data_IF_033671668613
#
_entry.id   IF_033671668613
#
_cell.length_a   1.000
_cell.length_b   1.000
_cell.length_c   1.000
_cell.angle_alpha   90.00
_cell.angle_beta   90.00
_cell.angle_gamma   90.00
#
_symmetry.space_group_name_H-M   'P 1'
#
loop_
_entity.id
_entity.type
_entity.pdbx_description
1 polymer ?
#
# COMPACT_ATOMS: atom_id res chain seq x y z
N UNK A 1 6.57 -16.19 -26.11
CA UNK A 1 7.24 -15.20 -25.22
C UNK A 1 6.30 -14.29 -23.87
N UNK A 2 6.27 -14.88 -23.27
CA UNK A 2 5.48 -13.97 -21.92
C UNK A 2 6.40 -12.50 -21.82
N UNK A 3 5.34 -11.58 -22.36
CA UNK A 3 5.78 -10.15 -22.34
C UNK A 3 6.18 -9.72 -20.57
N UNK A 4 7.16 -9.54 -20.11
CA UNK A 4 7.46 -9.35 -18.57
C UNK A 4 6.61 -8.21 -18.19
N UNK A 5 5.81 -8.46 -17.43
CA UNK A 5 4.90 -7.13 -16.96
C UNK A 5 6.12 -6.27 -16.29
N UNK A 6 6.50 -4.85 -16.64
CA UNK A 6 7.49 -4.33 -16.26
C UNK A 6 6.57 -2.77 -15.48
N UNK A 7 7.29 -2.64 -14.20
CA UNK A 7 6.67 -1.16 -13.85
C UNK A 7 6.81 0.04 -14.51
N UNK A 8 6.03 0.35 -14.79
CA UNK A 8 6.31 1.63 -15.96
C UNK A 8 6.89 3.20 -15.09
N UNK A 9 6.66 3.03 -13.71
CA UNK A 9 7.25 3.87 -12.46
C UNK A 9 6.71 5.06 -11.98
N UNK A 10 6.64 5.53 -11.04
CA UNK A 10 5.94 6.49 -10.05
C UNK A 10 4.92 7.61 -11.08
N UNK A 11 5.75 8.34 -11.54
CA UNK A 11 5.13 9.70 -12.46
C UNK A 11 3.89 8.52 -14.06
N UNK A 12 4.45 8.18 -14.14
CA UNK A 12 3.57 7.04 -15.56
C UNK A 12 2.54 6.46 -14.83
N UNK A 13 2.61 5.93 -13.98
CA UNK A 13 1.62 5.31 -12.89
C UNK A 13 0.02 6.39 -12.44
N UNK A 14 0.80 7.46 -12.15
CA UNK A 14 0.14 8.54 -11.36
C UNK A 14 -0.81 8.89 -12.56
N UNK A 15 -0.10 8.73 -13.82
CA UNK A 15 -0.91 10.04 -14.81
C UNK A 15 -1.30 9.14 -15.23
N UNK A 16 -1.55 7.31 -15.56
CA UNK A 16 -2.58 6.40 -15.51
C UNK A 16 -3.52 6.65 -14.62
N UNK A 17 -3.11 6.72 -13.68
CA UNK A 17 -4.55 6.32 -12.75
C UNK A 17 -5.42 7.53 -12.41
N UNK A 18 -4.22 9.01 -13.18
CA UNK A 18 -5.58 10.40 -13.42
C UNK A 18 -6.27 10.10 -14.59
N UNK A 19 -6.21 9.65 -15.58
CA UNK A 19 -6.60 9.33 -17.08
C UNK A 19 -7.70 8.33 -16.83
N UNK A 20 -7.42 7.20 -15.56
CA UNK A 20 -9.05 6.02 -15.11
C UNK A 20 -9.78 6.96 -13.81
N UNK A 21 -9.41 8.57 -13.57
CA UNK A 21 -10.30 8.53 -12.91
C UNK A 21 -10.39 7.84 -11.11
N UNK A 22 -8.88 7.10 -10.80
CA UNK A 22 -8.54 6.77 -9.90
C UNK A 22 -9.10 7.25 -8.53
N UNK A 23 -9.52 7.04 -7.56
CA UNK A 23 -9.96 7.85 -6.45
C UNK A 23 -8.54 7.44 -5.93
N UNK A 24 -8.22 6.84 -5.57
CA UNK A 24 -7.23 6.29 -4.41
C UNK A 24 -5.91 6.71 -5.29
N UNK A 25 -4.97 8.10 -4.24
CA UNK A 25 -3.74 8.57 -4.83
C UNK A 25 -2.47 7.06 -4.34
N UNK A 26 -1.58 7.26 -5.89
CA UNK A 26 -0.40 6.41 -6.13
C UNK A 26 0.04 5.69 -4.71
N UNK A 27 0.16 6.44 -3.55
CA UNK A 27 0.85 5.83 -2.60
C UNK A 27 -0.05 4.73 -1.98
N UNK A 28 -1.93 4.73 -1.60
CA UNK A 28 -2.54 4.43 -1.41
C UNK A 28 -2.42 3.16 -2.23
N UNK A 29 -2.84 3.02 -3.40
CA UNK A 29 -2.80 1.80 -4.58
C UNK A 29 -1.29 1.02 -4.02
N UNK A 30 -0.06 1.47 -4.38
CA UNK A 30 0.85 0.78 -3.91
C UNK A 30 0.78 0.13 -2.70
N UNK A 31 0.31 0.95 -1.74
CA UNK A 31 0.43 0.09 -0.69
C UNK A 31 -0.64 -1.20 -0.47
N UNK A 32 -1.67 -1.15 -1.24
CA UNK A 32 -2.89 -1.90 -1.16
C UNK A 32 -2.46 -3.30 -2.25
N UNK A 33 -1.41 -2.90 -2.86
CA UNK A 33 -1.15 -4.29 -3.82
C UNK A 33 -0.16 -4.73 -2.79
N UNK A 34 0.88 -4.01 -1.97
CA UNK A 34 1.69 -4.54 -1.35
C UNK A 34 0.96 -5.55 -0.20
N UNK A 35 0.12 -4.89 0.68
CA UNK A 35 -0.58 -5.73 1.42
C UNK A 35 -1.74 -6.81 1.08
N UNK A 36 -2.08 -6.82 -0.28
CA UNK A 36 -2.64 -8.01 -1.16
C UNK A 36 -1.71 -8.95 -1.37
N UNK A 37 -0.32 -8.66 -1.60
CA UNK A 37 1.02 -10.02 -1.92
C UNK A 37 1.70 -10.21 -0.57
N UNK A 38 1.11 -9.36 0.93
CA UNK A 38 1.35 -9.80 2.11
C UNK A 38 0.06 -11.12 2.83
N UNK A 39 -0.82 -11.11 1.90
CA UNK A 39 -2.36 -11.60 2.77
C UNK A 39 -2.40 -13.18 2.23
N UNK A 40 -2.43 -13.76 3.21
CA UNK A 40 -2.48 -14.90 3.28
C UNK A 40 -3.48 -15.89 2.84
N UNK A 41 -4.27 -15.21 1.99
CA UNK A 41 -5.81 -14.81 1.14
C UNK A 41 -5.67 -15.59 0.00
N UNK A 42 -5.30 -17.36 0.14
CA UNK A 42 -5.48 -17.89 -1.67
C UNK A 42 -6.26 -17.98 -2.42
N UNK A 43 -6.96 -16.77 -2.00
CA UNK A 43 -8.09 -17.06 -3.35
C UNK A 43 -8.04 -15.36 -3.71
N UNK A 44 -7.57 -14.06 -3.13
CA UNK A 44 -7.00 -12.77 -3.46
C UNK A 44 -6.20 -13.00 -4.81
N UNK A 45 -7.17 -12.26 -5.87
CA UNK A 45 -6.37 -11.92 -7.04
C UNK A 45 -5.91 -10.95 -7.45
N UNK A 46 -4.83 -10.04 -8.28
CA UNK A 46 -4.47 -8.73 -8.69
C UNK A 46 -5.90 -7.85 -9.10
N UNK A 47 -6.89 -8.82 -9.31
CA UNK A 47 -8.22 -8.40 -10.53
C UNK A 47 -9.25 -7.82 -9.24
N UNK A 48 -8.70 -8.42 -8.27
CA UNK A 48 -9.92 -8.35 -7.31
C UNK A 48 -9.11 -6.65 -6.24
N UNK A 49 -7.72 -6.86 -5.99
CA UNK A 49 -7.27 -5.60 -6.06
C UNK A 49 -7.42 -4.72 -6.70
N UNK A 50 -7.47 -4.41 -8.48
CA UNK A 50 -7.84 -3.36 -8.58
C UNK A 50 -9.54 -3.03 -8.63
N UNK A 51 -10.27 -3.69 -9.00
CA UNK A 51 -11.94 -3.72 -8.71
C UNK A 51 -12.01 -2.97 -7.09
N UNK A 52 -11.27 -3.10 -6.09
CA UNK A 52 -11.43 -2.77 -4.93
C UNK A 52 -11.18 -1.23 -5.22
N UNK A 53 -10.08 -0.38 -5.76
CA UNK A 53 -9.60 0.84 -6.18
C UNK A 53 -10.66 1.73 -6.07
N UNK A 54 -11.77 0.96 -7.12
CA UNK A 54 -12.97 2.03 -7.93
C UNK A 54 -14.63 1.42 -7.01
N UNK A 55 -14.89 2.71 -6.72
CA UNK A 55 -16.31 2.72 -6.50
C UNK A 55 -16.96 1.69 -7.19
N UNK A 56 -18.10 0.80 -6.86
CA UNK A 56 -19.19 0.07 -7.83
C UNK A 56 -19.53 1.06 -9.02
N UNK A 57 -19.60 2.06 -9.14
CA UNK A 57 -20.30 2.92 -10.15
C UNK A 57 -18.96 3.84 -10.52
N UNK A 58 -17.91 3.56 -10.49
CA UNK A 58 -16.90 4.43 -10.77
C UNK A 58 -16.05 3.35 -11.67
N UNK A 59 -16.53 2.14 -12.11
CA UNK A 59 -15.46 1.38 -12.45
C UNK A 59 -14.63 2.05 -13.81
N UNK A 60 -13.91 1.86 -13.93
CA UNK A 60 -13.03 2.30 -15.75
C UNK A 60 -14.00 1.54 -17.19
N UNK A 61 -14.12 2.35 -17.62
CA UNK A 61 -15.01 1.89 -19.11
C UNK A 61 -13.84 1.79 -20.12
N UNK A 62 -13.50 0.43 -20.05
CA UNK A 62 -12.23 0.22 -21.26
C UNK A 62 -13.06 -0.28 -22.44
N UNK A 63 -12.52 0.42 -23.37
CA UNK A 63 -13.77 0.68 -24.69
C UNK A 63 -13.03 -0.74 -25.86
N UNK A 64 -11.96 -1.13 -25.68
CA UNK A 64 -11.48 -1.50 -26.88
C UNK A 64 -10.28 -2.75 -26.25
N UNK A 65 -9.85 -3.76 -26.57
CA UNK A 65 -9.34 -4.79 -26.02
C UNK A 65 -7.47 -4.31 -26.02
N UNK A 66 -6.83 -3.31 -26.82
CA UNK A 66 -6.09 -3.48 -26.50
C UNK A 66 -5.76 -2.42 -25.21
N UNK A 67 -6.85 -1.52 -25.13
CA UNK A 67 -7.13 -0.48 -24.01
C UNK A 67 -6.90 -1.42 -22.75
N UNK A 68 -7.45 -2.36 -22.43
CA UNK A 68 -7.68 -2.94 -21.57
C UNK A 68 -6.77 -4.40 -20.96
N UNK A 69 -6.21 -4.79 -22.20
CA UNK A 69 -5.06 -5.36 -22.10
C UNK A 69 -3.52 -4.52 -21.44
N UNK A 70 -3.50 -3.18 -21.72
CA UNK A 70 -3.03 -2.38 -21.23
C UNK A 70 -3.07 -1.83 -20.18
N UNK A 71 -4.25 -1.38 -19.87
CA UNK A 71 -4.62 -0.97 -18.61
C UNK A 71 -3.99 -2.51 -17.35
N UNK A 72 -4.25 -3.89 -17.46
CA UNK A 72 -4.35 -4.81 -16.54
C UNK A 72 -2.66 -5.20 -16.62
N UNK A 73 -2.09 -5.02 -17.75
CA UNK A 73 -0.17 -4.91 -18.01
C UNK A 73 0.26 -3.99 -16.44
N UNK A 74 0.05 -2.59 -17.06
CA UNK A 74 0.44 -1.88 -15.68
C UNK A 74 0.17 -2.17 -14.51
N UNK A 75 -1.04 -2.77 -14.03
CA UNK A 75 -1.39 -2.90 -12.26
C UNK A 75 -0.31 -4.60 -12.29
N UNK A 76 -0.47 -5.64 -13.32
CA UNK A 76 0.71 -6.26 -13.12
C UNK A 76 1.56 -5.98 -12.91
N UNK A 77 2.43 -5.00 -13.62
CA UNK A 77 4.06 -4.61 -13.52
C UNK A 77 4.04 -3.85 -12.16
N UNK A 78 3.16 -3.48 -11.46
CA UNK A 78 2.60 -2.92 -10.05
C UNK A 78 3.07 -4.12 -9.44
N UNK A 79 2.02 -5.12 -9.39
CA UNK A 79 1.80 -5.91 -8.79
C UNK A 79 3.18 -7.05 -8.47
N UNK A 80 3.89 -7.00 -9.91
CA UNK A 80 5.30 -8.00 -10.03
C UNK A 80 6.57 -6.70 -9.13
N UNK A 81 5.53 -5.89 -9.25
CA UNK A 81 7.08 -4.28 -8.33
C UNK A 81 7.37 -4.82 -7.13
N UNK A 82 5.64 -4.92 -6.14
CA UNK A 82 5.46 -5.30 -4.55
C UNK A 82 6.03 -6.25 -3.97
N UNK A 83 6.01 -7.41 -5.40
CA UNK A 83 6.18 -8.68 -4.95
C UNK A 83 7.58 -8.66 -4.93
N UNK A 84 8.30 -7.83 -5.32
CA UNK A 84 9.63 -7.84 -5.28
C UNK A 84 10.63 -7.48 -4.20
N UNK A 85 9.81 -6.52 -4.22
CA UNK A 85 9.84 -5.05 -3.00
C UNK A 85 9.71 -6.20 -1.58
N UNK A 86 8.83 -7.07 -1.81
CA UNK A 86 8.43 -7.76 -0.37
C UNK A 86 9.27 -8.99 -0.16
N UNK A 87 9.62 -9.58 -1.63
CA UNK A 87 10.74 -10.43 -1.43
C UNK A 87 12.18 -10.48 -0.96
N UNK A 88 12.09 -9.16 -1.37
CA UNK A 88 13.81 -8.55 -1.08
C UNK A 88 13.73 -7.67 0.46
N UNK A 89 12.25 -8.10 1.19
CA UNK A 89 12.41 -6.98 2.66
C UNK A 89 12.75 -5.93 2.32
N UNK A 90 12.39 -4.97 1.30
CA UNK A 90 12.77 -3.65 0.87
C UNK A 90 11.60 -2.36 0.67
N UNK A 91 10.22 -3.29 1.11
CA UNK A 91 9.06 -2.39 1.12
C UNK A 91 9.14 -0.93 2.24
N UNK A 92 8.76 0.33 1.88
CA UNK A 92 8.98 1.69 2.60
C UNK A 92 8.13 2.24 2.16
N UNK A 93 7.63 3.35 3.31
CA UNK A 93 6.92 4.40 3.06
C UNK A 93 7.67 5.82 2.14
N UNK A 94 7.04 6.31 0.91
CA UNK A 94 6.77 6.91 0.44
C UNK A 94 7.84 7.87 0.49
N UNK A 95 8.89 8.33 0.07
CA UNK A 95 10.01 9.42 0.90
C UNK A 95 8.90 11.01 0.99
N UNK A 96 9.03 11.47 1.91
CA UNK A 96 8.54 13.08 2.09
C UNK A 96 9.42 13.99 1.34
N UNK A 97 9.07 14.71 0.30
CA UNK A 97 9.77 15.58 -0.59
C UNK A 97 9.53 16.94 -0.19
N UNK A 98 8.85 17.27 0.33
CA UNK A 98 8.14 18.67 0.71
C UNK A 98 8.87 19.61 2.67
N UNK A 99 8.39 20.65 2.53
CA UNK A 99 8.94 21.55 3.52
C UNK A 99 8.79 21.07 4.97
N UNK A 100 9.99 20.54 5.69
CA UNK A 100 9.61 19.47 6.82
C UNK A 100 9.47 21.33 8.28
N UNK A 101 9.09 22.47 7.76
CA UNK A 101 9.43 23.63 8.74
C UNK A 101 7.38 24.73 8.37
N UNK A 102 6.96 23.56 6.68
CA UNK A 102 5.53 23.89 6.66
C UNK A 102 4.20 22.76 7.31
N UNK A 103 3.69 23.45 8.23
CA UNK A 103 2.90 22.98 9.11
C UNK A 103 1.49 22.38 7.71
N UNK A 104 1.34 23.01 7.50
CA UNK A 104 0.31 22.61 6.35
C UNK A 104 0.98 21.04 5.13
N UNK A 105 2.06 21.11 4.51
CA UNK A 105 2.57 19.93 3.90
C UNK A 105 2.94 18.94 4.93
N UNK A 106 3.00 19.25 5.90
CA UNK A 106 2.91 18.10 7.36
C UNK A 106 1.66 17.70 7.52
N UNK A 107 0.83 18.66 7.61
CA UNK A 107 -0.57 17.82 8.08
C UNK A 107 -1.03 16.98 6.93
N UNK A 108 -0.86 17.54 5.65
CA UNK A 108 -1.13 16.21 4.20
C UNK A 108 -0.27 15.99 4.17
N UNK A 109 1.28 15.55 4.80
CA UNK A 109 1.70 14.06 4.86
C UNK A 109 0.96 13.08 6.02
N UNK A 110 0.94 13.73 6.88
CA UNK A 110 -0.10 12.62 7.92
C UNK A 110 -1.04 12.06 7.32
N UNK A 111 -2.05 12.97 6.59
CA UNK A 111 -3.60 12.48 5.68
C UNK A 111 -2.93 11.15 4.73
N UNK A 112 -2.21 12.02 4.39
CA UNK A 112 -1.40 10.49 3.45
C UNK A 112 -0.69 9.72 4.20
N UNK A 113 -0.25 9.44 4.95
CA UNK A 113 0.47 8.29 5.68
C UNK A 113 -0.61 7.28 6.26
N UNK A 114 -1.78 8.22 6.91
CA UNK A 114 -3.00 7.33 7.31
C UNK A 114 -3.48 6.15 6.55
N UNK A 115 -3.99 7.54 5.42
CA UNK A 115 -4.76 6.96 3.88
C UNK A 115 -3.79 5.48 3.50
N UNK A 116 -2.69 5.82 3.28
CA UNK A 116 -1.45 5.02 2.58
C UNK A 116 -1.37 3.42 3.46
N UNK A 117 -0.92 3.73 4.89
CA UNK A 117 -1.67 2.25 6.38
C UNK A 117 -3.14 2.00 6.22
N UNK A 118 -3.93 2.74 6.30
CA UNK A 118 -5.22 2.04 6.67
C UNK A 118 -6.02 1.56 4.89
N UNK A 119 -6.19 2.38 4.08
CA UNK A 119 -7.21 2.30 2.97
C UNK A 119 -5.87 1.17 2.10
N UNK A 120 -4.82 1.33 2.31
CA UNK A 120 -3.56 1.09 1.58
C UNK A 120 -2.99 -0.63 1.82
N UNK A 121 -2.42 -0.37 3.04
CA UNK A 121 -1.89 -1.64 3.49
C UNK A 121 -2.71 -2.82 4.34
N UNK A 122 -3.59 -2.17 4.93
CA UNK A 122 -4.54 -2.97 5.99
C UNK A 122 -5.66 -3.75 5.22
N UNK A 123 -6.35 -2.61 4.50
CA UNK A 123 -7.11 -2.98 3.70
C UNK A 123 -6.85 -4.15 2.80
N UNK A 124 -5.71 -3.87 2.18
CA UNK A 124 -4.82 -4.92 1.19
C UNK A 124 -4.56 -5.96 1.69
N UNK A 125 -4.38 -6.38 2.76
CA UNK A 125 -4.00 -7.49 3.66
C UNK A 125 -5.59 -8.32 3.63
N UNK A 126 -6.25 -7.50 4.57
CA UNK A 126 -7.33 -8.57 4.25
C UNK A 126 -8.67 -8.54 2.79
N UNK A 127 -7.77 -8.28 2.32
CA UNK A 127 -8.55 -8.05 0.78
C UNK A 127 -10.18 -8.49 0.91
N UNK A 128 -10.94 -7.52 1.05
CA UNK A 128 -12.26 -7.87 1.93
C UNK A 128 -13.37 -9.02 2.09
N UNK A 129 -12.19 -9.93 3.17
CA UNK A 129 -12.43 -10.81 3.89
C UNK A 129 -12.54 -10.79 4.99
N UNK A 130 -13.58 -10.64 5.94
CA UNK A 130 -14.35 -10.64 7.31
C UNK A 130 -13.35 -12.13 8.02
N UNK A 131 -13.60 -13.16 7.22
CA UNK A 131 -13.70 -14.28 7.64
C UNK A 131 -12.07 -14.94 7.25
N UNK A 132 -11.17 -13.96 7.03
CA UNK A 132 -9.99 -14.39 7.00
C UNK A 132 -9.31 -15.03 8.29
N UNK A 133 -8.71 -16.28 8.18
CA UNK A 133 -7.69 -16.88 9.62
C UNK A 133 -6.48 -16.57 9.25
N UNK A 134 -5.75 -16.04 10.09
CA UNK A 134 -4.15 -15.50 10.67
C UNK A 134 -4.00 -15.60 11.46
N UNK A 135 -2.47 -15.95 11.91
CA UNK A 135 -1.91 -15.90 12.86
C UNK A 135 -2.30 -14.86 13.80
N UNK A 136 -2.30 -15.03 15.17
CA UNK A 136 -2.58 -14.03 16.06
C UNK A 136 -1.81 -12.92 16.26
N UNK A 137 -0.47 -13.03 15.41
CA UNK A 137 0.33 -12.12 16.02
C UNK A 137 0.55 -11.06 14.79
N UNK A 138 -0.14 -11.81 13.30
CA UNK A 138 -0.20 -11.00 11.93
C UNK A 138 -1.61 -9.98 12.62
N UNK A 139 -3.04 -10.85 13.16
CA UNK A 139 -4.05 -9.54 13.32
C UNK A 139 -3.51 -8.72 14.39
N UNK A 140 -2.70 -9.04 14.98
CA UNK A 140 -2.14 -7.83 16.14
C UNK A 140 -1.09 -6.67 15.45
N UNK A 141 -0.34 -7.40 14.58
CA UNK A 141 0.73 -6.31 13.36
C UNK A 141 -0.54 -5.44 12.77
N UNK A 142 -1.97 -5.99 12.00
CA UNK A 142 -2.24 -5.47 11.22
C UNK A 142 -3.39 -4.30 12.78
N UNK A 143 -3.42 -4.37 13.47
CA UNK A 143 -4.24 -3.62 14.33
C UNK A 143 -3.08 -2.24 15.24
N UNK A 144 -1.92 -2.68 15.21
CA UNK A 144 -0.78 -1.78 15.46
C UNK A 144 -0.99 -0.63 14.57
N UNK A 145 -1.15 -0.99 13.37
CA UNK A 145 -0.97 -0.54 11.84
C UNK A 145 -2.25 0.34 11.65
N UNK A 146 -3.26 -0.02 12.22
CA UNK A 146 -4.25 0.99 11.92
C UNK A 146 -4.31 1.70 13.31
N UNK A 147 -3.73 1.33 14.66
CA UNK A 147 -3.45 2.31 15.64
C UNK A 147 -2.32 3.28 15.36
N UNK A 148 -1.60 3.13 14.51
CA UNK A 148 -0.16 3.99 13.73
C UNK A 148 -1.04 5.10 12.69
N UNK A 149 -1.96 4.81 12.58
CA UNK A 149 -2.40 5.42 11.38
C UNK A 149 -3.38 6.69 11.87
N UNK A 150 -4.06 6.25 13.04
CA UNK A 150 -4.56 7.25 14.04
C UNK A 150 -4.11 8.07 14.44
N UNK A 151 -2.68 7.42 15.09
CA UNK A 151 -1.58 8.93 15.48
C UNK A 151 -1.11 9.50 13.90
N UNK A 152 -1.32 9.28 13.14
CA UNK A 152 -1.00 10.32 12.28
C UNK A 152 -2.07 11.37 11.93
N UNK A 153 -3.03 10.69 12.26
CA UNK A 153 -4.51 11.72 12.45
C UNK A 153 -4.21 12.61 13.45
N UNK A 154 -3.74 12.34 14.86
CA UNK A 154 -3.75 13.21 15.77
C UNK A 154 -2.73 14.12 15.00
N UNK A 155 -1.47 14.02 14.86
CA UNK A 155 -0.61 14.51 14.41
C UNK A 155 -1.19 15.58 12.97
N UNK A 156 -1.88 15.24 12.66
CA UNK A 156 -2.58 15.99 11.33
C UNK A 156 -3.10 17.39 11.98
N UNK A 157 -3.76 17.23 13.23
CA UNK A 157 -4.89 17.87 14.01
C UNK A 157 -3.89 18.85 14.81
N UNK A 158 -2.71 18.65 15.32
CA UNK A 158 -2.51 19.51 16.40
C UNK A 158 -1.16 20.93 15.31
N UNK A 159 -0.78 19.94 13.93
CA UNK A 159 -0.21 20.66 12.86
C UNK A 159 -1.44 22.03 12.60
N UNK A 160 -2.38 21.57 12.47
CA UNK A 160 -3.56 22.45 12.16
C UNK A 160 -4.05 23.69 13.17
N UNK A 161 -3.58 23.07 14.47
CA UNK A 161 -4.10 24.01 15.66
C UNK A 161 -2.87 24.80 15.68
N UNK A 162 -2.06 25.06 15.29
CA UNK A 162 -0.93 26.32 15.28
C UNK A 162 0.69 25.50 16.21
N UNK A 163 1.09 23.97 16.55
CA UNK A 163 1.63 23.56 17.23
C UNK A 163 2.70 23.61 15.95
N UNK A 164 4.22 23.87 16.71
CA UNK A 164 5.64 23.74 16.40
C UNK A 164 5.55 22.64 15.43
N UNK A 165 6.11 22.58 13.96
CA UNK A 165 6.11 21.47 12.99
C UNK A 165 7.71 21.06 13.65
N UNK A 166 8.64 21.96 14.44
CA UNK A 166 9.90 21.73 14.71
C UNK A 166 9.84 20.47 15.69
N UNK A 167 8.44 20.32 16.68
CA UNK A 167 8.30 19.30 17.66
C UNK A 167 7.85 18.31 17.13
N UNK A 168 6.81 18.12 16.29
CA UNK A 168 6.07 17.25 15.43
C UNK A 168 6.74 16.25 14.58
N UNK A 169 7.54 17.45 13.28
CA UNK A 169 8.35 16.31 12.58
C UNK A 169 8.92 15.00 12.71
N UNK A 170 9.96 15.05 13.92
CA UNK A 170 10.53 13.86 14.56
C UNK A 170 10.04 13.12 15.50
N UNK A 171 8.56 12.94 15.14
CA UNK A 171 7.66 12.10 15.63
C UNK A 171 6.91 11.41 14.91
N UNK A 172 7.03 12.13 13.45
CA UNK A 172 6.75 11.54 12.53
C UNK A 172 7.46 10.65 11.73
N UNK A 173 8.72 10.85 11.84
CA UNK A 173 9.25 10.06 11.24
C UNK A 173 9.74 8.82 12.19
N UNK A 174 9.62 8.74 13.69
CA UNK A 174 9.83 7.77 14.38
C UNK A 174 8.81 7.09 14.25
N UNK A 175 7.45 7.27 13.66
CA UNK A 175 5.84 6.80 13.49
C UNK A 175 6.23 6.03 11.49
N UNK A 176 7.08 7.00 11.07
CA UNK A 176 7.13 6.17 9.70
C UNK A 176 8.10 4.58 9.99
N UNK A 177 9.34 5.03 10.99
CA UNK A 177 10.03 4.13 11.12
C UNK A 177 9.49 2.71 11.64
N UNK A 178 8.72 2.98 12.55
CA UNK A 178 7.38 1.90 13.62
C UNK A 178 6.46 1.05 12.52
N UNK A 179 5.77 1.94 11.21
CA UNK A 179 5.12 1.42 9.89
C UNK A 179 6.16 0.40 9.35
N UNK A 180 7.54 0.67 8.83
CA UNK A 180 8.47 0.11 8.28
C UNK A 180 8.79 -1.18 8.80
N UNK A 181 9.50 -1.21 10.23
CA UNK A 181 9.92 -2.30 11.36
C UNK A 181 8.34 -3.23 11.52
N UNK A 182 7.03 -2.89 11.42
CA UNK A 182 5.68 -3.67 11.10
C UNK A 182 5.69 -4.43 10.23
N UNK A 183 6.00 -3.90 8.96
CA UNK A 183 6.11 -4.47 7.64
C UNK A 183 7.14 -5.37 7.32
N UNK A 184 8.26 -5.29 7.73
CA UNK A 184 9.10 -5.92 7.96
C UNK A 184 9.19 -7.20 8.72
N UNK A 185 9.42 -7.32 9.89
CA UNK A 185 8.75 -7.68 10.40
C UNK A 185 7.70 -9.09 9.86
N UNK A 186 6.65 -8.33 9.79
CA UNK A 186 5.14 -9.53 8.88
C UNK A 186 5.61 -9.80 7.88
N UNK A 187 6.50 -9.43 7.17
CA UNK A 187 7.63 -10.10 6.25
C UNK A 187 7.87 -11.05 6.19
N UNK A 188 9.14 -10.88 7.04
CA UNK A 188 9.78 -12.26 7.76
C UNK A 188 9.22 -13.37 8.11
N UNK A 189 8.53 -13.07 9.38
CA UNK A 189 7.78 -13.99 10.13
C UNK A 189 6.45 -14.59 9.03
N UNK A 190 6.07 -14.58 8.47
CA UNK A 190 4.50 -15.17 7.63
C UNK A 190 4.62 -15.02 6.63
N UNK A 191 4.85 -14.01 5.59
CA UNK A 191 5.32 -14.33 3.83
C UNK A 191 6.52 -14.98 3.32
N UNK A 192 7.53 -14.61 3.71
CA UNK A 192 8.63 -15.17 3.83
C UNK A 192 8.58 -16.80 3.44
N UNK A 193 8.67 -17.40 4.85
CA UNK A 193 8.26 -18.80 4.96
C UNK A 193 7.07 -19.56 4.01
N UNK A 194 6.07 -18.52 3.84
CA UNK A 194 4.80 -19.12 3.10
C UNK A 194 4.92 -18.83 1.67
N UNK A 195 6.56 -18.21 1.54
CA UNK A 195 6.69 -18.19 -0.08
C UNK A 195 7.46 -19.51 -0.55
N UNK A 196 8.78 -19.78 0.02
CA UNK A 196 9.27 -20.94 0.50
C UNK A 196 8.88 -22.06 0.41
N UNK A 197 7.70 -22.41 1.45
CA UNK A 197 7.00 -23.67 1.13
C UNK A 197 6.71 -23.77 -0.15
N UNK A 198 6.09 -22.80 -0.50
CA UNK A 198 5.04 -22.96 -2.21
C UNK A 198 6.18 -23.17 -3.25
N UNK A 199 6.84 -22.82 -2.98
CA UNK A 199 8.36 -23.14 -3.51
C UNK A 199 8.88 -24.97 -3.66
N UNK A 200 8.79 -25.15 -2.44
CA UNK A 200 9.32 -26.63 -2.04
C UNK A 200 8.42 -27.94 -2.65
N UNK A 201 7.46 -26.98 -2.56
CA UNK A 201 6.09 -27.88 -3.20
C UNK A 201 6.00 -28.33 -4.84
N UNK A 202 6.43 -28.29 -5.37
CA UNK A 202 6.30 -27.11 -6.40
C UNK A 202 7.50 -27.94 -7.39
N UNK A 203 8.51 -28.20 -6.36
CA UNK A 203 10.01 -29.40 -6.47
C UNK A 203 9.73 -30.77 -6.69
#
# INVERSE_FOLDING_TARGET
>A
MQSENVYIGDDKFQRFLDHYNCPAPLGVVKLRFAGAVCSPNPNLRPTDVIASLFAENMQPRLTTKNEAELFFKFFMGLWDEMFVEIKTNTLKLPEFSGNKNDTKELAELCHSRADQIEFGFVEGFWGGCETLSVPNYAAELMASLSDMADVYGVLAKKLTQAENPKDIYPVILNTDQMVEKTFRFLIEHMVLPHIEQLQRSVN
#
